data_IF_401280409367
#
_entry.id   IF_401280409367
#
_cell.length_a   1.000
_cell.length_b   1.000
_cell.length_c   1.000
_cell.angle_alpha   90.00
_cell.angle_beta   90.00
_cell.angle_gamma   90.00
#
_symmetry.space_group_name_H-M   'P 1'
#
loop_
_entity.id
_entity.type
_entity.pdbx_description
1 polymer ?
#
# COMPACT_ATOMS: atom_id res chain seq x y z
N UNK A 1 -12.51 11.51 -5.63
CA UNK A 1 -13.53 11.18 -4.30
C UNK A 1 -14.82 10.45 -3.85
N UNK A 2 -14.45 9.05 -3.80
CA UNK A 2 -15.35 7.82 -3.23
C UNK A 2 -15.14 7.69 -2.02
N UNK A 3 -15.67 7.95 -1.34
CA UNK A 3 -16.66 7.90 0.30
C UNK A 3 -17.71 6.77 -0.13
N UNK A 4 -17.08 6.04 0.18
CA UNK A 4 -17.55 4.54 0.54
C UNK A 4 -18.22 4.67 1.73
N UNK A 5 -19.26 4.26 1.81
CA UNK A 5 -20.67 4.54 2.90
C UNK A 5 -19.72 3.09 4.21
N UNK A 6 -19.93 3.88 4.94
CA UNK A 6 -19.12 3.08 6.48
C UNK A 6 -19.81 2.01 6.61
N UNK A 7 -20.82 1.50 6.00
CA UNK A 7 -21.16 -0.05 6.11
C UNK A 7 -20.16 -0.96 5.09
N UNK A 8 -19.69 -0.57 4.17
CA UNK A 8 -19.11 -0.84 3.39
C UNK A 8 -17.56 -1.33 3.91
N UNK A 9 -17.04 -0.07 4.46
CA UNK A 9 -16.24 -0.61 5.72
C UNK A 9 -15.97 -1.68 7.06
N UNK A 10 -17.03 -1.16 7.50
CA UNK A 10 -17.18 -2.70 7.95
C UNK A 10 -17.53 -4.05 7.91
N UNK A 11 -18.60 -4.00 6.76
CA UNK A 11 -18.33 -5.28 6.02
C UNK A 11 -17.12 -5.65 5.31
N UNK A 12 -16.29 -5.10 4.87
CA UNK A 12 -15.12 -5.19 3.61
C UNK A 12 -14.28 -5.50 4.28
N UNK A 13 -13.37 -3.91 4.58
CA UNK A 13 -12.56 -3.17 4.17
C UNK A 13 -12.10 -3.73 6.09
N UNK A 14 -12.91 -4.14 6.76
CA UNK A 14 -12.25 -5.12 8.32
C UNK A 14 -11.62 -6.47 8.52
N UNK A 15 -12.50 -6.75 7.21
CA UNK A 15 -12.30 -8.64 7.15
C UNK A 15 -11.56 -8.70 5.94
N UNK A 16 -11.28 -7.94 5.31
CA UNK A 16 -10.48 -8.24 4.04
C UNK A 16 -9.18 -7.89 4.62
N UNK A 17 -8.16 -9.39 3.85
CA UNK A 17 -7.05 -9.70 4.54
C UNK A 17 -5.93 -9.46 3.11
N UNK A 18 -6.22 -9.35 2.18
CA UNK A 18 -5.67 -9.24 0.87
C UNK A 18 -6.00 -8.18 -0.07
N UNK A 19 -5.48 -7.45 -0.56
CA UNK A 19 -5.55 -6.80 -1.54
C UNK A 19 -4.82 -6.85 -2.73
N UNK A 20 -5.41 -6.39 -3.81
CA UNK A 20 -5.03 -5.80 -5.60
C UNK A 20 -5.25 -4.65 -5.59
N UNK A 21 -4.47 -4.52 -6.15
CA UNK A 21 -4.55 -3.18 -7.21
C UNK A 21 -3.71 -3.32 -8.33
N UNK A 22 -4.78 -3.92 -9.92
CA UNK A 22 -4.37 -3.99 -10.69
C UNK A 22 -4.59 -2.94 -11.93
N UNK A 23 -4.07 -2.81 -12.32
CA UNK A 23 -4.77 -1.36 -13.63
C UNK A 23 -5.22 -0.13 -13.00
N UNK A 24 -4.76 0.50 -12.05
CA UNK A 24 -5.51 1.65 -11.18
C UNK A 24 -4.51 3.10 -11.75
N UNK A 25 -5.10 3.66 -12.78
CA UNK A 25 -3.86 4.81 -12.95
C UNK A 25 -3.49 5.62 -12.29
N UNK A 26 -4.76 5.88 -11.04
CA UNK A 26 -5.58 6.85 -10.05
C UNK A 26 -5.02 6.33 -8.64
N UNK A 27 -4.21 5.51 -8.52
CA UNK A 27 -3.21 4.95 -7.19
C UNK A 27 -2.57 5.97 -6.57
N UNK A 28 -3.06 6.71 -6.29
CA UNK A 28 -1.79 7.96 -5.41
C UNK A 28 -1.51 7.92 -4.29
N UNK A 29 -1.73 7.06 -3.19
CA UNK A 29 -1.07 6.42 -2.28
C UNK A 29 -1.95 5.53 -1.41
N UNK A 30 -1.02 4.67 -1.15
CA UNK A 30 -1.83 3.18 -0.72
C UNK A 30 -1.69 3.11 1.04
N UNK A 31 -1.18 4.37 1.37
CA UNK A 31 -1.27 4.30 2.95
C UNK A 31 -2.27 5.47 3.27
N UNK A 32 -2.62 6.43 2.13
CA UNK A 32 -4.04 7.11 2.81
C UNK A 32 -4.98 5.83 2.07
N UNK A 33 -5.60 5.02 1.46
CA UNK A 33 -5.96 3.69 1.60
C UNK A 33 -6.48 3.05 2.74
N UNK A 34 -5.33 2.46 3.08
CA UNK A 34 -4.87 1.17 4.25
C UNK A 34 -5.92 2.57 5.75
N UNK A 35 -5.26 3.75 5.84
CA UNK A 35 -5.63 4.59 7.17
C UNK A 35 -7.23 4.53 6.61
N UNK A 36 -7.48 5.58 5.88
CA UNK A 36 -9.07 5.46 5.40
C UNK A 36 -10.37 4.22 5.65
N UNK A 37 -9.42 3.20 4.52
CA UNK A 37 -10.48 1.84 4.51
C UNK A 37 -9.99 1.21 5.52
N UNK A 38 -9.72 1.62 6.74
CA UNK A 38 -9.47 1.12 8.16
C UNK A 38 -9.12 -0.45 7.45
N UNK A 39 -7.90 -1.03 6.80
CA UNK A 39 -6.99 -1.79 6.21
C UNK A 39 -6.24 -2.32 7.27
N UNK A 40 -6.48 -2.45 8.95
CA UNK A 40 -5.48 -2.70 9.46
C UNK A 40 -5.55 -4.35 9.68
N UNK A 41 -6.45 -5.00 9.23
CA UNK A 41 -6.14 -6.70 9.29
C UNK A 41 -5.65 -6.96 8.17
N UNK A 42 -5.38 -6.39 6.94
CA UNK A 42 -4.53 -6.53 5.68
C UNK A 42 -3.20 -7.28 5.88
N UNK A 43 -3.18 -8.67 4.87
CA UNK A 43 -1.91 -9.37 5.22
C UNK A 43 -1.02 -9.53 4.25
N UNK A 44 -2.04 -9.55 2.83
CA UNK A 44 -1.08 -9.45 1.74
C UNK A 44 -1.73 -8.31 0.96
N UNK A 45 -0.33 -7.57 0.11
CA UNK A 45 -1.05 -6.25 -0.44
C UNK A 45 0.08 -6.59 -1.97
N UNK A 46 -0.97 -6.97 -3.06
CA UNK A 46 -0.63 -6.65 -4.40
C UNK A 46 -0.66 -5.97 -5.21
N UNK A 47 0.12 -5.35 -6.04
CA UNK A 47 -0.03 -4.04 -7.21
C UNK A 47 1.08 -3.89 -8.16
N UNK A 48 -0.27 -4.06 -9.31
CA UNK A 48 0.46 -4.28 -10.55
C UNK A 48 0.00 -3.46 -11.48
N UNK A 49 0.80 -2.99 -12.44
CA UNK A 49 0.53 -2.31 -13.66
C UNK A 49 -0.61 -0.74 -13.52
N UNK A 50 0.27 0.05 -12.47
CA UNK A 50 -0.15 1.22 -12.57
C UNK A 50 1.11 2.17 -12.26
N UNK A 51 1.25 2.91 -13.58
CA UNK A 51 1.94 3.37 -14.39
C UNK A 51 2.27 4.42 -14.18
N UNK A 52 1.88 5.32 -13.31
CA UNK A 52 1.47 6.41 -12.63
C UNK A 52 2.16 6.87 -11.48
N UNK A 53 2.10 5.95 -10.73
CA UNK A 53 3.01 5.43 -9.26
C UNK A 53 4.42 6.24 -9.37
N UNK A 54 4.55 7.03 -8.94
CA UNK A 54 6.00 7.04 -8.65
C UNK A 54 6.95 6.28 -7.79
N UNK A 55 6.30 6.66 -6.53
CA UNK A 55 6.01 6.20 -5.18
C UNK A 55 4.79 5.12 -4.46
N UNK A 56 5.27 4.41 -3.95
CA UNK A 56 4.04 3.52 -3.52
C UNK A 56 3.36 3.75 -2.23
N UNK A 57 4.28 4.45 -1.58
CA UNK A 57 4.40 5.03 0.12
C UNK A 57 5.20 6.28 0.61
N UNK A 58 4.35 6.93 0.08
CA UNK A 58 4.73 9.07 -0.02
C UNK A 58 4.80 9.14 1.54
N UNK A 59 5.33 9.36 2.53
CA UNK A 59 5.01 10.04 4.11
C UNK A 59 5.23 11.27 4.19
N UNK A 60 5.66 12.03 2.81
CA UNK A 60 5.91 13.44 2.87
C UNK A 60 4.45 13.89 3.13
N UNK A 61 3.52 13.72 3.22
CA UNK A 61 2.16 14.80 4.12
C UNK A 61 1.59 14.09 5.17
N UNK A 62 1.73 12.62 5.48
CA UNK A 62 1.03 12.33 6.85
C UNK A 62 2.46 11.14 7.14
N UNK A 63 2.70 12.13 8.39
CA UNK A 63 3.54 10.79 9.26
C UNK A 63 2.12 10.37 10.09
N UNK A 64 1.96 8.80 10.24
CA UNK A 64 1.29 8.40 11.27
C UNK A 64 2.05 8.62 12.42
N UNK A 65 1.33 8.45 13.53
CA UNK A 65 2.05 8.01 15.03
C UNK A 65 1.73 6.65 15.39
N UNK A 66 1.40 5.97 14.57
CA UNK A 66 0.97 4.48 14.80
C UNK A 66 1.83 3.83 13.89
N UNK A 67 1.92 2.59 13.87
CA UNK A 67 2.61 1.62 13.21
C UNK A 67 1.76 0.93 12.08
N UNK A 68 2.48 1.73 10.67
CA UNK A 68 1.69 1.12 9.35
C UNK A 68 1.92 -0.51 8.64
N UNK A 69 0.77 -0.84 8.33
CA UNK A 69 0.77 -1.99 7.82
C UNK A 69 1.15 -3.30 8.45
N UNK A 70 1.31 -3.22 9.46
CA UNK A 70 2.08 -3.86 10.69
C UNK A 70 1.84 -5.61 10.86
N UNK A 71 0.47 -5.33 9.88
CA UNK A 71 -0.21 -7.01 9.94
C UNK A 71 0.49 -7.87 8.49
N UNK A 72 0.90 -6.71 7.59
CA UNK A 72 1.12 -7.31 6.29
C UNK A 72 2.22 -8.40 6.29
N UNK A 73 2.21 -9.35 5.63
CA UNK A 73 3.15 -10.69 5.75
C UNK A 73 3.86 -10.54 4.23
N UNK A 74 2.86 -10.11 3.17
CA UNK A 74 3.17 -10.48 2.04
C UNK A 74 3.29 -8.58 1.30
N UNK A 75 4.09 -8.55 0.42
CA UNK A 75 4.04 -7.45 -0.48
C UNK A 75 4.97 -7.61 -2.21
N UNK A 76 3.83 -7.41 -2.91
CA UNK A 76 4.12 -7.94 -4.39
C UNK A 76 4.03 -6.66 -5.11
N UNK A 77 4.80 -6.11 -5.98
CA UNK A 77 4.76 -5.09 -6.84
C UNK A 77 5.32 -5.18 -8.21
N UNK A 78 4.46 -5.15 -8.96
CA UNK A 78 4.50 -6.09 -10.24
C UNK A 78 4.83 -4.73 -11.31
N UNK A 79 5.23 -4.33 -12.84
CA UNK A 79 4.81 -3.90 -13.64
C UNK A 79 4.83 -2.37 -13.25
N UNK A 80 5.27 -1.81 -12.66
CA UNK A 80 5.13 -0.55 -11.98
C UNK A 80 6.67 0.49 -13.00
N UNK A 81 5.95 0.43 -14.12
CA UNK A 81 7.06 1.27 -15.04
C UNK A 81 7.61 2.69 -14.88
N UNK A 82 6.53 3.51 -13.69
CA UNK A 82 7.39 4.75 -13.12
C UNK A 82 7.67 5.00 -11.93
N UNK A 83 7.77 3.95 -11.10
CA UNK A 83 7.85 3.94 -9.72
C UNK A 83 9.07 3.96 -9.76
N UNK A 84 10.18 5.09 -9.23
CA UNK A 84 11.17 5.26 -8.56
C UNK A 84 11.54 4.85 -7.19
N UNK A 85 10.48 4.53 -6.39
CA UNK A 85 10.52 4.23 -4.57
C UNK A 85 9.86 3.78 -4.08
N UNK A 86 9.53 2.71 -3.14
CA UNK A 86 8.72 2.49 -2.57
C UNK A 86 8.08 2.72 -1.74
N UNK A 87 8.92 3.27 -0.71
CA UNK A 87 9.06 4.08 0.72
C UNK A 87 9.52 5.72 0.51
N UNK A 88 9.19 6.40 0.84
CA UNK A 88 9.78 8.27 0.94
C UNK A 88 9.47 8.34 2.21
N UNK A 89 10.54 8.28 3.29
CA UNK A 89 10.60 8.81 4.83
C UNK A 89 10.70 7.53 5.40
N UNK A 90 11.17 7.89 6.75
CA UNK A 90 10.96 7.01 7.51
C UNK A 90 9.58 6.87 8.50
N UNK A 91 9.34 5.16 7.96
CA UNK A 91 8.02 4.83 8.94
C UNK A 91 8.18 4.36 10.50
N UNK A 92 6.71 4.54 11.31
CA UNK A 92 7.12 4.56 12.65
C UNK A 92 7.85 2.99 12.92
N UNK A 93 8.11 2.78 14.19
CA UNK A 93 8.68 1.43 14.53
C UNK A 93 7.60 0.86 14.71
N UNK A 94 7.64 -0.54 13.97
CA UNK A 94 6.61 -1.27 14.18
C UNK A 94 5.84 -1.88 12.85
N UNK A 95 6.24 -0.20 12.12
CA UNK A 95 5.72 -0.54 10.62
C UNK A 95 6.47 -1.77 9.88
N UNK A 96 5.56 -2.78 9.49
CA UNK A 96 5.89 -3.98 8.20
C UNK A 96 6.56 -4.76 9.65
N UNK A 97 6.36 -5.09 10.86
CA UNK A 97 6.82 -6.22 11.85
C UNK A 97 6.60 -7.24 11.66
N UNK A 98 5.94 -7.66 10.71
CA UNK A 98 5.05 -9.22 10.20
C UNK A 98 5.31 -9.39 8.79
N UNK A 99 6.15 -8.74 8.07
CA UNK A 99 6.23 -8.48 6.56
C UNK A 99 7.50 -10.00 6.46
N UNK A 100 6.97 -10.92 5.55
CA UNK A 100 8.13 -12.02 5.64
C UNK A 100 8.36 -12.53 3.88
N UNK A 101 7.53 -11.43 3.21
CA UNK A 101 7.55 -11.65 1.94
C UNK A 101 7.70 -10.60 1.24
N UNK A 102 8.79 -10.03 -0.10
CA UNK A 102 8.58 -8.67 -0.96
C UNK A 102 9.45 -9.36 -1.93
N UNK A 103 8.14 -8.90 -3.28
CA UNK A 103 8.58 -9.79 -4.56
C UNK A 103 8.52 -8.00 -5.28
N UNK A 104 9.36 -7.79 -5.91
CA UNK A 104 9.44 -6.83 -7.04
C UNK A 104 10.12 -7.58 -8.42
N UNK A 105 9.25 -7.13 -9.32
CA UNK A 105 9.36 -7.41 -10.64
C UNK A 105 8.50 -6.69 -11.41
N UNK A 106 9.99 -6.39 -12.28
CA UNK A 106 9.37 -5.48 -13.86
C UNK A 106 9.31 -3.88 -13.05
N UNK A 107 9.86 -3.41 -12.31
CA UNK A 107 9.80 -2.68 -11.80
C UNK A 107 11.22 -1.47 -12.98
N UNK A 108 11.10 -0.82 -13.80
CA UNK A 108 12.46 -0.78 -14.43
C UNK A 108 13.17 0.66 -13.99
N UNK A 109 12.87 1.17 -12.79
CA UNK A 109 13.08 3.23 -12.79
C UNK A 109 13.17 2.45 -11.37
N UNK A 110 13.12 1.59 -10.14
CA UNK A 110 13.19 1.27 -9.43
C UNK A 110 14.81 1.78 -8.76
N UNK A 111 15.09 3.10 -7.85
CA UNK A 111 16.06 3.40 -7.36
C UNK A 111 16.24 2.42 -6.15
N UNK A 112 17.22 1.91 -5.96
CA UNK A 112 17.90 1.62 -4.16
C UNK A 112 18.42 2.50 -3.42
#
# INVERSE_FOLDING_TARGET
>A
MSTLPDWFFEAVTEKAEMLIYSWCPDLMNILVAYVKGRLFGLKSLFVEQCHTVQCLIPLAEVIPNNPVFARLQELHIHHMESMKQICVGQLPPGSFEKLKFLEVQQCSYLEN
#
